data_IF_032911537762
#
_entry.id   IF_032911537762
#
_cell.length_a   1.000
_cell.length_b   1.000
_cell.length_c   1.000
_cell.angle_alpha   90.00
_cell.angle_beta   90.00
_cell.angle_gamma   90.00
#
_symmetry.space_group_name_H-M   'P 1'
#
loop_
_entity.id
_entity.type
_entity.pdbx_description
1 polymer ?
#
# COMPACT_ATOMS: atom_id res chain seq x y z
N UNK A 1 -1.27 -15.19 -0.53
CA UNK A 1 0.25 -14.42 -0.65
C UNK A 1 -0.20 -13.70 0.31
N UNK A 2 0.97 -13.85 1.59
CA UNK A 2 0.78 -12.82 2.45
C UNK A 2 1.68 -11.87 2.79
N UNK A 3 1.53 -10.50 3.29
CA UNK A 3 2.42 -9.19 3.38
C UNK A 3 2.75 -9.24 4.65
N UNK A 4 4.69 -9.01 4.47
CA UNK A 4 5.13 -8.61 5.36
C UNK A 4 6.01 -7.64 5.29
N UNK A 5 5.97 -6.57 6.64
CA UNK A 5 5.67 -4.77 6.65
C UNK A 5 7.06 -4.78 7.36
N UNK A 6 8.10 -4.29 7.30
CA UNK A 6 9.42 -3.72 7.74
C UNK A 6 9.24 -2.27 7.88
N UNK A 7 10.05 -1.64 8.71
CA UNK A 7 10.18 -0.41 8.53
C UNK A 7 11.63 -0.16 8.65
N UNK A 8 11.67 1.15 7.58
CA UNK A 8 12.65 1.29 7.00
C UNK A 8 13.61 2.61 7.07
N UNK A 9 14.67 2.23 7.48
CA UNK A 9 15.98 3.33 8.08
C UNK A 9 17.14 3.76 7.15
N UNK A 10 16.74 5.32 6.97
CA UNK A 10 18.05 5.74 5.38
C UNK A 10 18.07 6.78 6.11
N UNK A 11 19.16 7.63 4.91
CA UNK A 11 19.66 9.21 5.36
C UNK A 11 18.66 9.53 4.78
N UNK A 12 18.53 11.49 5.01
CA UNK A 12 17.34 12.29 4.51
C UNK A 12 17.45 12.18 3.26
N UNK A 13 18.80 11.94 2.20
CA UNK A 13 18.81 12.25 1.41
C UNK A 13 18.14 10.84 0.20
N UNK A 14 18.26 9.46 1.43
CA UNK A 14 17.68 8.18 0.83
C UNK A 14 15.93 8.78 0.89
N UNK A 15 15.80 9.09 1.64
CA UNK A 15 14.02 9.67 2.05
C UNK A 15 13.50 10.56 0.87
N UNK A 16 14.45 11.35 0.58
CA UNK A 16 13.98 12.85 -0.82
C UNK A 16 14.31 11.48 -2.14
N UNK A 17 14.78 10.91 -2.06
CA UNK A 17 14.68 9.95 -3.42
C UNK A 17 13.90 9.15 -3.14
N UNK A 18 13.54 8.45 -2.40
CA UNK A 18 12.19 7.54 -2.02
C UNK A 18 10.66 8.84 -2.79
N UNK A 19 10.69 9.53 -1.83
CA UNK A 19 9.64 10.78 -2.19
C UNK A 19 9.73 10.99 -3.86
N UNK A 20 10.74 11.43 -4.32
CA UNK A 20 10.79 11.57 -5.74
C UNK A 20 10.39 10.31 -7.00
N UNK A 21 10.91 9.26 -6.06
CA UNK A 21 10.54 7.99 -7.08
C UNK A 21 8.74 7.29 -6.57
N UNK A 22 8.65 8.17 -6.03
CA UNK A 22 6.50 8.24 -5.63
C UNK A 22 6.01 9.26 -6.21
N UNK A 23 6.61 10.19 -6.61
CA UNK A 23 6.21 11.34 -7.68
C UNK A 23 6.11 10.91 -9.08
N UNK A 24 7.38 9.91 -9.63
CA UNK A 24 7.76 9.81 -10.70
C UNK A 24 6.08 8.51 -10.74
N UNK A 25 6.10 7.77 -10.00
CA UNK A 25 5.06 6.42 -10.20
C UNK A 25 3.79 7.22 -9.82
N UNK A 26 3.24 8.22 -9.71
CA UNK A 26 1.95 8.97 -9.20
C UNK A 26 2.07 9.68 -10.94
N UNK A 27 3.25 10.08 -11.54
CA UNK A 27 2.91 10.95 -13.08
C UNK A 27 2.39 9.83 -13.88
N UNK A 28 3.48 8.81 -14.29
CA UNK A 28 3.56 7.42 -15.06
C UNK A 28 1.69 6.50 -15.07
N UNK A 29 1.32 6.51 -13.63
CA UNK A 29 0.08 6.10 -13.84
C UNK A 29 -0.94 7.22 -14.08
N UNK A 30 -0.87 8.58 -14.02
CA UNK A 30 -1.86 9.23 -14.32
C UNK A 30 -1.92 9.49 -15.53
N UNK A 31 -0.43 9.37 -16.62
CA UNK A 31 -0.17 9.12 -18.02
C UNK A 31 -0.99 8.51 -18.34
N UNK A 32 -0.56 7.39 -17.67
CA UNK A 32 -0.92 5.75 -18.89
C UNK A 32 -3.04 5.83 -18.23
N UNK A 33 -3.30 6.31 -17.69
CA UNK A 33 -4.92 7.03 -17.34
C UNK A 33 -5.39 7.81 -18.26
N UNK A 34 -4.70 8.73 -18.64
CA UNK A 34 -4.63 9.73 -19.59
C UNK A 34 -4.60 9.46 -20.83
N UNK A 35 -4.07 8.99 -21.37
CA UNK A 35 -3.69 8.05 -22.72
C UNK A 35 -4.91 6.84 -22.76
N UNK A 36 -5.41 6.43 -21.89
CA UNK A 36 -6.43 5.55 -22.10
C UNK A 36 -7.88 6.27 -22.48
N UNK A 37 -7.97 7.40 -21.45
CA UNK A 37 -9.15 8.49 -21.56
C UNK A 37 -8.93 8.73 -22.79
N UNK A 38 -8.40 9.04 -23.66
CA UNK A 38 -7.93 9.72 -24.87
C UNK A 38 -7.73 9.12 -25.97
N UNK A 39 -7.90 7.94 -25.63
CA UNK A 39 -7.67 6.55 -26.95
C UNK A 39 -8.76 5.38 -26.46
N UNK A 40 -9.88 5.45 -27.42
CA UNK A 40 -10.41 4.05 -27.46
C UNK A 40 -9.82 3.16 -27.66
N UNK A 41 -10.15 1.48 -26.81
CA UNK A 41 -9.54 0.76 -27.23
C UNK A 41 -8.14 0.31 -26.48
N UNK A 42 -7.88 0.93 -25.71
CA UNK A 42 -6.09 0.64 -25.54
C UNK A 42 -6.45 0.01 -24.11
N UNK A 43 -5.62 -1.15 -24.64
CA UNK A 43 -5.70 -2.66 -23.56
C UNK A 43 -3.92 -2.37 -22.48
N UNK A 44 -4.05 -3.74 -21.65
CA UNK A 44 -3.04 -3.42 -20.46
C UNK A 44 -1.50 -3.27 -21.20
N UNK A 45 -1.36 -4.12 -22.39
CA UNK A 45 0.22 -3.95 -22.91
C UNK A 45 0.17 -2.93 -23.62
N UNK A 46 -1.02 -2.03 -24.58
CA UNK A 46 -0.38 -1.06 -24.85
C UNK A 46 -0.22 0.21 -23.52
N UNK A 47 -0.48 0.48 -22.24
CA UNK A 47 0.00 0.65 -21.05
C UNK A 47 1.09 0.72 -20.77
N UNK A 48 1.19 -0.62 -21.25
CA UNK A 48 3.03 -1.24 -20.50
C UNK A 48 4.02 -0.55 -21.73
N UNK A 49 3.54 -0.37 -22.82
CA UNK A 49 4.72 0.13 -23.92
C UNK A 49 4.73 1.15 -23.66
N UNK A 50 3.88 2.21 -23.37
CA UNK A 50 3.60 3.15 -23.10
C UNK A 50 4.48 3.62 -21.91
N UNK A 51 4.79 3.03 -20.95
CA UNK A 51 5.72 3.27 -19.97
C UNK A 51 7.22 3.27 -20.21
N UNK A 52 7.63 2.39 -22.08
CA UNK A 52 8.66 2.69 -22.63
C UNK A 52 8.88 4.28 -23.44
N UNK A 53 7.87 4.52 -23.52
CA UNK A 53 7.67 6.04 -24.19
C UNK A 53 8.18 7.42 -23.57
N UNK A 54 7.07 7.19 -22.34
CA UNK A 54 7.65 7.74 -21.12
C UNK A 54 9.35 8.11 -20.83
N UNK A 55 9.79 7.11 -20.61
CA UNK A 55 10.68 7.37 -20.06
C UNK A 55 11.99 7.49 -21.13
N UNK A 56 11.47 7.81 -22.52
CA UNK A 56 12.49 8.13 -23.92
C UNK A 56 12.04 9.79 -23.12
N UNK A 57 11.06 10.21 -22.87
CA UNK A 57 10.62 11.73 -23.05
C UNK A 57 10.63 12.39 -21.56
N UNK A 58 10.97 11.55 -20.76
CA UNK A 58 11.25 12.13 -19.35
C UNK A 58 12.33 11.35 -18.49
N UNK A 59 13.24 12.15 -18.55
CA UNK A 59 14.39 11.72 -17.45
C UNK A 59 14.16 11.18 -16.48
N UNK A 60 13.85 11.96 -15.15
CA UNK A 60 13.27 12.07 -13.96
C UNK A 60 12.23 10.68 -14.13
N UNK A 61 11.58 10.03 -15.17
CA UNK A 61 10.96 8.82 -15.73
C UNK A 61 11.93 7.82 -15.77
N UNK A 62 12.57 7.52 -16.66
CA UNK A 62 13.83 6.75 -16.42
C UNK A 62 14.74 6.74 -15.86
N UNK A 63 14.65 7.59 -14.82
CA UNK A 63 15.94 7.35 -13.36
C UNK A 63 14.93 5.95 -12.42
N UNK A 64 13.26 5.66 -12.75
CA UNK A 64 12.94 4.39 -11.97
C UNK A 64 13.04 3.44 -12.64
N UNK A 65 13.20 2.41 -12.10
CA UNK A 65 13.05 0.82 -12.62
C UNK A 65 11.92 0.07 -13.63
N UNK A 66 12.28 0.25 -14.66
CA UNK A 66 11.75 -0.54 -15.29
C UNK A 66 10.10 -1.22 -15.15
N UNK A 67 10.79 -2.30 -14.28
CA UNK A 67 9.24 -3.21 -13.43
C UNK A 67 8.53 -2.08 -12.36
N UNK A 68 9.21 -1.23 -11.89
CA UNK A 68 8.45 0.06 -11.24
C UNK A 68 7.21 0.78 -11.95
N UNK A 69 7.79 0.86 -13.09
CA UNK A 69 7.41 1.50 -14.09
C UNK A 69 5.77 1.17 -14.75
N UNK A 70 6.10 -0.32 -14.85
CA UNK A 70 5.22 -1.10 -15.08
C UNK A 70 4.19 -1.48 -14.15
N UNK A 71 4.34 -1.77 -12.84
CA UNK A 71 3.45 -2.30 -11.87
C UNK A 71 2.86 -0.50 -11.69
N UNK A 72 3.28 0.83 -12.33
CA UNK A 72 2.67 1.88 -12.23
C UNK A 72 1.11 1.78 -12.92
N UNK A 73 1.96 1.25 -14.31
CA UNK A 73 0.29 1.12 -15.10
C UNK A 73 0.05 -0.09 -14.80
N UNK A 74 -0.21 -0.97 -14.57
CA UNK A 74 -0.85 -2.58 -13.88
C UNK A 74 -1.30 -1.70 -13.03
N UNK A 75 -1.38 -0.68 -11.85
CA UNK A 75 -2.15 0.64 -10.93
C UNK A 75 -3.49 1.09 -11.62
N UNK A 76 -2.78 1.33 -13.09
CA UNK A 76 -3.93 2.28 -14.09
C UNK A 76 -4.96 1.08 -14.34
N UNK A 77 -4.11 0.08 -15.36
CA UNK A 77 -5.46 -1.08 -15.88
C UNK A 77 -6.31 -1.82 -14.93
N UNK A 78 -5.91 -2.10 -13.25
CA UNK A 78 -6.24 -2.74 -12.39
C UNK A 78 -7.66 -1.69 -12.27
N UNK A 79 -6.98 -0.59 -12.37
CA UNK A 79 -8.73 0.69 -12.10
C UNK A 79 -9.36 0.85 -12.58
N UNK A 80 -9.04 0.58 -14.32
CA UNK A 80 -9.92 0.64 -15.31
C UNK A 80 -10.36 -0.94 -15.07
N UNK A 81 -10.30 -2.23 -15.42
CA UNK A 81 -10.72 -3.12 -15.13
C UNK A 81 -11.84 -3.26 -13.84
N UNK A 82 -11.38 -2.74 -12.60
CA UNK A 82 -12.57 -2.88 -11.62
C UNK A 82 -13.87 -1.68 -12.19
N UNK A 83 -13.82 -1.15 -13.11
CA UNK A 83 -15.14 -0.11 -13.15
C UNK A 83 -15.53 -1.22 -14.52
N UNK A 84 -14.95 -1.37 -15.31
CA UNK A 84 -15.85 -2.12 -16.56
C UNK A 84 -16.48 -3.67 -15.73
N UNK A 85 -15.73 -3.98 -15.03
CA UNK A 85 -16.37 -5.24 -13.89
C UNK A 85 -17.44 -5.06 -13.37
N UNK A 86 -17.43 -3.69 -12.51
CA UNK A 86 -18.48 -3.18 -12.06
C UNK A 86 -19.65 -2.52 -12.62
N UNK A 87 -19.37 -2.41 -13.97
CA UNK A 87 -20.54 -2.16 -14.73
C UNK A 87 -21.35 -3.05 -15.31
N UNK A 88 -20.74 -4.39 -15.86
CA UNK A 88 -20.95 -5.77 -16.22
C UNK A 88 -21.80 -6.42 -15.27
N UNK A 89 -21.34 -6.05 -13.68
CA UNK A 89 -21.77 -6.52 -12.82
C UNK A 89 -23.42 -5.98 -12.15
N UNK A 90 -23.68 -5.20 -12.69
CA UNK A 90 -24.50 -4.42 -12.39
C UNK A 90 -24.76 -3.63 -10.96
N UNK A 91 -23.33 -3.92 -10.02
CA UNK A 91 -23.56 -3.68 -8.69
C UNK A 91 -23.99 -2.56 -8.60
N UNK A 92 -25.11 -2.21 -7.50
CA UNK A 92 -26.10 -1.29 -7.22
C UNK A 92 -25.27 0.23 -6.55
N UNK A 93 -25.54 0.95 -7.02
CA UNK A 93 -24.85 2.62 -7.24
C UNK A 93 -23.82 3.03 -8.00
N UNK A 94 -23.24 4.09 -7.59
CA UNK A 94 -22.76 4.76 -8.42
C UNK A 94 -21.46 4.14 -9.01
N UNK A 95 -20.93 3.46 -10.40
CA UNK A 95 -19.87 3.08 -10.66
C UNK A 95 -18.85 3.91 -11.16
N UNK A 96 -18.08 4.65 -10.09
CA UNK A 96 -17.08 5.43 -10.20
C UNK A 96 -15.82 5.30 -11.15
N UNK A 97 -16.48 6.10 -12.06
CA UNK A 97 -14.93 6.16 -12.94
C UNK A 97 -13.75 6.17 -12.79
N UNK A 98 -12.46 5.86 -13.74
CA UNK A 98 -11.23 5.68 -13.04
C UNK A 98 -10.85 7.45 -13.23
N UNK A 99 -10.37 7.99 -11.73
CA UNK A 99 -9.91 9.37 -11.49
C UNK A 99 -8.20 9.27 -11.30
N UNK A 100 -7.87 10.36 -11.99
CA UNK A 100 -6.18 10.81 -12.13
C UNK A 100 -5.81 10.53 -10.07
N UNK A 101 -4.73 10.06 -9.82
CA UNK A 101 -4.46 9.60 -8.50
C UNK A 101 -3.71 11.28 -7.92
N UNK A 102 -4.34 11.87 -6.81
CA UNK A 102 -3.98 13.12 -6.44
C UNK A 102 -2.48 12.54 -4.72
N UNK A 103 -3.05 11.72 -4.61
CA UNK A 103 -1.90 11.24 -3.39
C UNK A 103 -1.25 9.58 -4.03
N UNK A 104 -0.28 9.70 -4.09
CA UNK A 104 0.74 8.50 -4.19
C UNK A 104 1.22 7.95 -2.79
N UNK A 105 1.29 7.53 -2.39
CA UNK A 105 2.06 6.76 -0.86
C UNK A 105 3.26 5.33 -1.42
N UNK A 106 3.55 4.93 -2.35
CA UNK A 106 4.09 3.80 -2.61
C UNK A 106 4.50 3.59 -3.82
N UNK A 107 5.87 3.13 -3.93
CA UNK A 107 6.57 2.39 -5.40
C UNK A 107 6.37 1.16 -4.97
N UNK A 108 6.36 0.35 -5.88
CA UNK A 108 6.12 -1.39 -6.12
C UNK A 108 7.04 -1.71 -6.60
N UNK A 109 7.82 -2.38 -6.87
CA UNK A 109 8.86 -3.38 -7.81
C UNK A 109 8.42 -4.53 -7.69
N UNK A 110 8.81 -5.29 -8.80
CA UNK A 110 8.29 -6.82 -9.16
C UNK A 110 9.47 -7.51 -9.02
N UNK A 111 10.35 -8.06 -9.84
CA UNK A 111 11.68 -9.36 -9.24
C UNK A 111 12.46 -8.51 -9.85
N UNK A 112 12.54 -7.22 -9.91
CA UNK A 112 13.91 -6.38 -9.97
C UNK A 112 13.96 -4.94 -9.04
N UNK A 113 15.50 -4.97 -9.85
CA UNK A 113 15.38 -3.43 -9.04
C UNK A 113 15.56 -3.45 -7.57
N UNK A 114 15.85 -4.31 -6.78
CA UNK A 114 15.98 -4.49 -5.37
C UNK A 114 16.88 -5.75 -4.95
N UNK A 115 17.78 -5.62 -4.17
CA UNK A 115 18.36 -6.95 -3.91
C UNK A 115 18.44 -6.94 -1.79
N UNK A 116 18.45 -7.90 -1.63
CA UNK A 116 18.11 -8.38 0.27
C UNK A 116 19.78 -8.83 0.19
N UNK A 117 19.90 -7.67 1.30
CA UNK A 117 21.44 -8.44 2.27
C UNK A 117 21.63 -10.04 2.47
N UNK A 118 22.78 -10.69 2.41
CA UNK A 118 22.89 -11.85 3.15
C UNK A 118 22.53 -12.01 4.65
N UNK A 119 21.98 -11.01 5.55
CA UNK A 119 21.66 -11.52 6.60
C UNK A 119 19.83 -10.97 6.60
N UNK A 120 19.41 -10.67 5.57
CA UNK A 120 17.89 -10.05 5.50
C UNK A 120 17.47 -8.65 5.97
N UNK A 121 18.45 -8.17 6.64
CA UNK A 121 18.18 -6.82 7.47
C UNK A 121 18.37 -5.80 7.05
N UNK A 122 18.99 -5.94 5.41
CA UNK A 122 18.82 -4.46 4.65
C UNK A 122 18.44 -4.80 3.10
N UNK A 123 17.87 -3.74 2.83
CA UNK A 123 17.61 -3.92 1.29
C UNK A 123 18.19 -3.06 0.13
N UNK A 124 18.57 -3.08 -0.59
CA UNK A 124 19.21 -2.34 -1.35
C UNK A 124 18.67 -2.01 -2.73
N UNK A 125 17.89 -0.67 -3.48
CA UNK A 125 17.42 -0.29 -4.19
C UNK A 125 18.40 -0.50 -5.40
N UNK A 126 18.45 -0.74 -6.65
CA UNK A 126 19.80 -0.44 -7.72
C UNK A 126 18.82 0.23 -8.72
N UNK A 127 17.57 1.21 -8.96
CA UNK A 127 17.44 2.08 -9.61
C UNK A 127 18.37 3.47 -9.44
N UNK A 128 18.07 4.30 -10.69
CA UNK A 128 18.69 5.45 -10.79
C UNK A 128 18.45 6.55 -10.18
N UNK A 129 17.05 6.26 -8.88
CA UNK A 129 17.04 7.58 -8.04
C UNK A 129 18.25 7.50 -6.95
N UNK A 130 18.38 6.84 -6.35
CA UNK A 130 19.84 6.96 -5.68
C UNK A 130 19.48 6.62 -4.84
N UNK A 131 17.83 5.66 -4.19
CA UNK A 131 17.11 5.18 -2.90
C UNK A 131 18.68 4.40 -2.29
N UNK A 132 19.19 3.65 -2.87
CA UNK A 132 20.60 2.88 -2.33
C UNK A 132 20.34 1.95 -1.39
N UNK A 133 20.87 1.41 -0.72
CA UNK A 133 20.92 0.57 1.07
C UNK A 133 19.76 1.18 1.90
N UNK A 134 18.95 0.47 2.65
CA UNK A 134 18.08 1.02 3.42
C UNK A 134 18.18 -0.31 4.47
N UNK A 135 18.08 0.38 5.56
CA UNK A 135 18.17 -1.32 7.27
C UNK A 135 16.81 -1.45 7.12
N UNK A 136 16.06 -2.51 7.43
CA UNK A 136 15.02 -3.18 7.86
C UNK A 136 14.75 -3.28 9.48
N UNK A 137 13.37 -2.81 9.90
CA UNK A 137 13.48 -3.37 11.66
C UNK A 137 11.82 -3.86 11.63
N UNK A 138 11.81 -4.97 11.78
CA UNK A 138 10.62 -5.73 11.78
C UNK A 138 10.38 -6.40 13.01
N UNK A 139 8.76 -6.98 13.27
CA UNK A 139 8.93 -8.14 14.02
C UNK A 139 8.53 -9.53 13.55
N UNK A 140 8.82 -9.65 12.50
CA UNK A 140 8.73 -10.92 11.63
C UNK A 140 10.02 -11.28 10.97
N UNK A 141 10.44 -12.19 10.81
CA UNK A 141 11.66 -12.97 10.59
C UNK A 141 11.73 -13.11 8.77
N UNK A 142 12.19 -11.99 7.84
CA UNK A 142 12.27 -12.53 6.44
C UNK A 142 13.02 -13.85 6.02
N UNK A 143 13.92 -14.34 7.08
CA UNK A 143 14.84 -15.48 7.08
C UNK A 143 14.04 -16.90 6.53
N UNK A 144 12.84 -17.03 7.16
CA UNK A 144 12.26 -18.16 7.37
C UNK A 144 11.34 -18.43 5.75
N UNK A 145 11.31 -17.27 5.03
CA UNK A 145 11.04 -17.50 3.43
C UNK A 145 11.81 -17.53 2.38
N UNK A 146 12.03 -18.29 1.24
CA UNK A 146 12.56 -17.97 0.22
C UNK A 146 13.19 -17.11 -0.60
N UNK A 147 13.68 -16.56 -1.20
CA UNK A 147 13.93 -15.42 -1.66
C UNK A 147 12.73 -15.35 -2.99
N UNK A 148 12.63 -16.63 -3.91
CA UNK A 148 12.22 -17.20 -4.54
C UNK A 148 10.28 -16.61 -4.44
N UNK A 149 10.37 -16.79 -3.16
CA UNK A 149 8.36 -16.40 -2.90
C UNK A 149 7.98 -15.33 -2.75
N UNK A 150 8.92 -14.10 -2.68
CA UNK A 150 9.35 -13.05 -2.78
C UNK A 150 8.59 -12.37 -4.44
N UNK A 151 7.63 -12.36 -4.43
CA UNK A 151 6.81 -11.73 -6.07
C UNK A 151 7.12 -10.58 -6.14
N UNK A 152 6.94 -9.39 -4.97
CA UNK A 152 6.79 -7.94 -4.83
C UNK A 152 7.40 -7.29 -3.79
N UNK A 153 8.22 -5.84 -3.97
CA UNK A 153 8.48 -5.25 -3.35
C UNK A 153 7.92 -4.06 -3.27
N UNK A 154 7.60 -3.22 -1.92
CA UNK A 154 6.86 -2.13 -2.06
C UNK A 154 7.41 -1.08 -1.27
N UNK A 155 8.00 -0.12 -1.25
CA UNK A 155 8.08 0.92 -0.67
C UNK A 155 6.92 1.78 0.12
N UNK A 156 6.46 2.11 1.16
CA UNK A 156 5.34 2.37 1.24
C UNK A 156 5.91 3.93 2.25
N UNK A 157 5.05 5.29 2.29
CA UNK A 157 5.32 6.37 2.88
C UNK A 157 3.77 6.45 4.18
N UNK A 158 3.84 5.76 5.37
CA UNK A 158 2.99 6.39 6.42
C UNK A 158 2.98 7.53 7.19
N UNK A 159 2.63 7.62 8.08
CA UNK A 159 2.83 9.20 8.62
C UNK A 159 4.01 8.99 9.54
N UNK A 160 4.07 8.02 10.16
CA UNK A 160 5.36 7.94 10.77
C UNK A 160 6.75 7.35 10.27
N UNK A 161 6.92 7.18 8.86
CA UNK A 161 7.79 7.02 8.21
C UNK A 161 7.62 6.09 6.93
N UNK A 162 9.14 5.55 6.05
CA UNK A 162 8.43 4.42 5.35
C UNK A 162 8.89 2.72 5.43
N UNK A 163 7.94 2.24 4.83
CA UNK A 163 8.38 0.82 5.17
C UNK A 163 8.20 0.09 4.20
N UNK A 164 8.93 -1.12 3.92
CA UNK A 164 8.97 -1.95 2.88
C UNK A 164 8.66 -3.37 3.33
N UNK A 165 7.26 -3.63 2.16
CA UNK A 165 6.22 -4.62 2.13
C UNK A 165 7.02 -5.89 0.97
N UNK A 166 6.90 -6.61 1.48
CA UNK A 166 7.51 -8.00 0.98
C UNK A 166 5.95 -8.80 0.61
N UNK A 167 5.61 -8.98 -0.20
CA UNK A 167 4.27 -9.52 -1.35
C UNK A 167 4.90 -11.16 -1.22
N UNK A 168 4.73 -12.12 -0.39
CA UNK A 168 5.45 -13.55 -0.16
C UNK A 168 4.56 -14.32 -1.00
N UNK A 169 4.16 -15.19 -1.71
CA UNK A 169 3.76 -16.07 -2.42
C UNK A 169 3.47 -17.47 -0.96
N UNK A 170 3.36 -18.32 -0.40
CA UNK A 170 3.04 -18.87 0.37
C UNK A 170 2.00 -20.03 0.21
N UNK A 171 2.28 -21.01 0.36
CA UNK A 171 1.43 -21.87 -0.20
C UNK A 171 0.82 -22.75 1.41
N UNK A 172 0.03 -22.48 2.36
CA UNK A 172 -0.16 -22.66 3.11
C UNK A 172 -1.29 -23.83 3.22
N UNK A 173 -1.09 -25.33 3.57
CA UNK A 173 -1.31 -26.48 3.14
C UNK A 173 -1.61 -26.95 4.73
N UNK A 174 -2.76 -26.92 5.30
CA UNK A 174 -2.55 -27.79 6.91
C UNK A 174 -3.53 -28.95 6.50
N UNK A 175 -3.16 -30.11 6.65
CA UNK A 175 -4.06 -31.25 6.78
C UNK A 175 -4.71 -31.13 8.11
N UNK A 176 -5.79 -30.81 8.50
CA UNK A 176 -6.16 -31.15 9.54
C UNK A 176 -7.55 -31.83 9.41
N UNK A 177 -7.55 -32.92 10.55
CA UNK A 177 -8.94 -33.68 10.32
C UNK A 177 -9.87 -32.87 10.54
N UNK A 178 -11.20 -33.00 9.73
CA UNK A 178 -11.83 -32.28 10.57
C UNK A 178 -13.10 -32.24 11.37
N UNK A 179 -13.40 -31.67 12.42
CA UNK A 179 -14.09 -32.07 13.69
C UNK A 179 -15.21 -32.33 13.97
N UNK A 180 -16.23 -32.16 12.33
CA UNK A 180 -17.65 -32.45 12.27
C UNK A 180 -18.54 -31.27 12.52
N UNK A 181 -17.64 -30.63 13.45
CA UNK A 181 -18.62 -29.52 14.17
C UNK A 181 -18.58 -28.25 13.56
N UNK A 182 -19.94 -27.60 13.44
CA UNK A 182 -19.98 -26.55 12.58
C UNK A 182 -20.23 -25.43 13.88
N UNK A 183 -19.99 -24.07 13.82
CA UNK A 183 -19.96 -23.32 14.96
C UNK A 183 -20.23 -21.92 13.99
N UNK A 184 -21.15 -21.18 14.12
CA UNK A 184 -22.05 -19.87 13.55
C UNK A 184 -21.23 -18.34 14.01
N UNK A 185 -20.80 -17.84 13.60
CA UNK A 185 -20.35 -16.59 14.25
C UNK A 185 -21.35 -15.11 13.59
N UNK A 186 -21.69 -14.45 14.64
CA UNK A 186 -22.50 -13.47 14.92
C UNK A 186 -21.70 -12.42 14.85
N UNK A 187 -21.38 -11.54 13.96
CA UNK A 187 -20.40 -9.90 13.69
C UNK A 187 -21.29 -9.41 14.64
N UNK A 188 -21.06 -8.42 15.54
CA UNK A 188 -21.99 -7.69 16.43
C UNK A 188 -21.43 -6.04 16.39
N UNK A 189 -22.41 -4.87 17.15
CA UNK A 189 -21.44 -3.70 17.59
C UNK A 189 -21.18 -3.73 18.86
N UNK A 190 -22.25 -4.70 19.70
CA UNK A 190 -22.18 -4.83 21.24
C UNK A 190 -20.89 -5.39 21.58
N UNK A 191 -20.81 -6.86 21.00
CA UNK A 191 -19.58 -7.46 20.90
C UNK A 191 -18.98 -8.05 20.07
N UNK A 192 -17.41 -8.16 19.67
CA UNK A 192 -16.89 -8.56 18.26
C UNK A 192 -17.54 -9.67 17.99
N UNK A 193 -17.68 -10.85 18.32
CA UNK A 193 -18.26 -11.72 17.53
C UNK A 193 -19.06 -12.36 18.87
N UNK A 194 -20.19 -13.20 18.34
CA UNK A 194 -20.62 -14.29 19.54
C UNK A 194 -20.88 -15.43 18.56
N UNK A 195 -20.65 -16.81 19.18
CA UNK A 195 -20.74 -18.09 18.80
C UNK A 195 -21.76 -18.48 18.91
N UNK A 196 -22.44 -19.83 18.14
CA UNK A 196 -23.64 -20.04 18.21
C UNK A 196 -23.61 -21.72 19.66
N UNK A 197 -22.82 -21.42 20.08
CA UNK A 197 -22.50 -21.95 21.74
C UNK A 197 -22.86 -21.03 22.73
N UNK A 198 -22.78 -19.18 22.60
CA UNK A 198 -23.14 -18.42 23.60
C UNK A 198 -22.05 -17.65 24.02
N UNK A 199 -20.84 -18.22 23.59
CA UNK A 199 -19.32 -17.46 24.02
C UNK A 199 -19.28 -15.90 23.03
N UNK A 200 -18.86 -15.25 23.68
CA UNK A 200 -18.51 -14.22 22.86
C UNK A 200 -17.47 -13.53 23.44
N UNK A 201 -16.70 -12.49 22.42
CA UNK A 201 -15.56 -11.36 22.53
C UNK A 201 -15.81 -10.72 22.36
N UNK A 202 -15.19 -9.45 23.57
CA UNK A 202 -15.90 -8.12 23.48
C UNK A 202 -15.22 -7.17 22.68
N UNK A 203 -15.88 -6.11 21.96
CA UNK A 203 -15.84 -5.38 21.34
C UNK A 203 -15.07 -4.29 21.99
N UNK A 204 -13.64 -4.54 21.29
CA UNK A 204 -12.35 -3.41 22.18
C UNK A 204 -12.83 -1.68 20.93
N UNK A 205 -13.96 -1.58 20.56
CA UNK A 205 -14.26 -0.38 20.07
C UNK A 205 -12.92 0.69 20.30
N UNK A 206 -11.64 0.46 19.59
CA UNK A 206 -10.74 0.95 19.09
C UNK A 206 -10.85 2.72 18.44
N UNK A 207 -12.02 2.45 17.60
CA UNK A 207 -12.20 3.92 16.98
C UNK A 207 -13.03 5.02 17.48
N UNK A 208 -13.98 4.86 18.30
CA UNK A 208 -14.58 5.23 19.61
C UNK A 208 -14.14 5.85 20.45
N UNK A 209 -12.57 5.12 20.95
CA UNK A 209 -12.00 5.32 21.95
C UNK A 209 -10.84 6.60 21.80
N UNK A 210 -10.77 6.35 20.52
CA UNK A 210 -9.78 7.42 19.36
C UNK A 210 -10.22 8.79 19.13
N UNK A 211 -12.12 8.82 19.12
CA UNK A 211 -12.76 9.26 18.04
C UNK A 211 -12.57 10.85 18.44
N UNK A 212 -12.30 11.08 19.78
CA UNK A 212 -12.55 12.59 20.72
C UNK A 212 -11.24 13.16 20.47
N UNK A 213 -10.36 12.61 19.83
CA UNK A 213 -8.84 12.73 19.61
C UNK A 213 -8.74 13.26 18.41
N UNK A 214 -9.03 12.40 17.42
CA UNK A 214 -8.98 12.55 15.70
C UNK A 214 -9.87 13.37 16.12
N UNK A 215 -10.95 13.84 16.36
CA UNK A 215 -11.95 15.34 15.70
C UNK A 215 -11.13 16.42 16.29
N UNK A 216 -10.15 16.76 17.44
CA UNK A 216 -9.62 17.56 17.68
C UNK A 216 -8.31 17.72 16.71
N UNK A 217 -7.89 16.97 16.16
CA UNK A 217 -6.45 16.94 15.23
C UNK A 217 -7.59 17.45 13.78
N UNK A 218 -8.61 16.82 13.54
CA UNK A 218 -9.44 17.73 12.14
C UNK A 218 -9.30 18.34 12.39
N UNK A 219 -9.93 19.40 13.28
CA UNK A 219 -10.38 21.46 13.79
C UNK A 219 -9.09 21.55 13.60
N UNK A 220 -8.01 21.04 14.38
CA UNK A 220 -6.81 21.88 13.98
C UNK A 220 -6.21 22.10 12.93
N UNK A 221 -6.47 20.72 12.04
CA UNK A 221 -5.77 20.62 10.90
C UNK A 221 -6.82 22.01 9.60
N UNK A 222 -8.74 22.27 10.02
CA UNK A 222 -9.22 22.65 9.31
C UNK A 222 -9.07 24.66 9.64
N UNK A 223 -8.44 24.78 10.39
CA UNK A 223 -8.12 25.73 11.10
C UNK A 223 -6.95 26.38 10.68
N UNK A 224 -5.68 25.66 9.98
CA UNK A 224 -4.96 26.26 9.39
C UNK A 224 -4.72 26.20 8.00
N UNK A 225 -3.83 27.48 7.64
CA UNK A 225 -4.38 27.83 6.45
C UNK A 225 -3.64 27.16 5.30
N UNK A 226 -4.62 26.51 4.63
CA UNK A 226 -3.93 25.74 2.78
C UNK A 226 -2.42 26.16 2.80
N UNK A 227 -1.68 24.91 2.61
CA UNK A 227 -0.34 25.10 2.03
C UNK A 227 0.51 25.41 2.84
N UNK A 228 0.35 26.02 4.58
CA UNK A 228 1.19 26.44 5.48
C UNK A 228 1.90 25.43 5.83
N UNK A 229 3.47 25.79 6.39
CA UNK A 229 4.15 24.66 7.03
C UNK A 229 3.50 23.83 8.11
N UNK A 230 2.57 25.04 9.12
CA UNK A 230 1.75 24.45 10.10
C UNK A 230 0.81 23.82 9.74
N UNK A 231 0.20 23.97 8.49
CA UNK A 231 -0.89 22.75 8.20
C UNK A 231 -0.63 21.46 8.02
N UNK A 232 0.76 21.31 7.21
CA UNK A 232 1.52 20.35 6.87
C UNK A 232 1.84 19.50 8.24
N UNK A 233 2.28 20.11 9.21
CA UNK A 233 2.85 19.48 10.60
C UNK A 233 1.40 19.03 11.30
N UNK A 234 0.67 20.13 11.17
CA UNK A 234 -0.75 19.39 11.82
C UNK A 234 -1.36 18.04 11.18
N UNK A 235 -1.48 17.92 9.41
CA UNK A 235 -2.05 17.06 9.15
C UNK A 235 -1.05 15.47 9.14
N UNK A 236 0.03 15.97 9.53
CA UNK A 236 1.00 15.04 9.85
C UNK A 236 0.65 14.01 11.40
N UNK A 237 0.43 15.32 12.39
CA UNK A 237 -0.17 14.70 13.94
C UNK A 237 -1.38 14.08 13.22
N UNK A 238 -2.39 14.38 12.63
CA UNK A 238 -3.37 13.77 12.30
C UNK A 238 -3.14 12.23 11.88
N UNK A 239 -2.47 12.58 10.85
CA UNK A 239 -1.96 10.86 10.02
C UNK A 239 -1.54 10.01 10.76
N UNK A 240 -0.56 10.35 12.48
CA UNK A 240 0.00 9.33 13.07
C UNK A 240 -1.40 8.69 14.12
N UNK A 241 -2.38 9.57 14.38
CA UNK A 241 -3.59 9.06 15.18
C UNK A 241 -4.22 8.38 14.56
N UNK A 242 -4.57 8.52 12.87
CA UNK A 242 -5.37 7.50 12.06
C UNK A 242 -4.59 6.29 12.05
N UNK A 243 -3.01 6.51 11.96
CA UNK A 243 -2.10 5.16 12.04
C UNK A 243 -2.00 4.28 13.30
N UNK A 244 -2.33 4.68 14.58
CA UNK A 244 -2.17 4.28 15.77
C UNK A 244 -3.32 3.44 15.90
N UNK A 245 -4.71 3.76 15.60
CA UNK A 245 -5.98 3.53 15.58
C UNK A 245 -5.61 2.47 14.60
N UNK A 246 -5.24 2.55 13.53
CA UNK A 246 -5.15 1.43 12.34
C UNK A 246 -4.02 0.43 12.78
N UNK A 247 -3.19 0.71 13.51
CA UNK A 247 -2.73 -0.47 14.04
C UNK A 247 -2.91 -1.52 15.43
N UNK A 248 -3.76 -0.61 16.00
CA UNK A 248 -4.42 -1.10 17.64
C UNK A 248 -5.02 -2.41 16.96
N UNK A 249 -6.02 -1.99 16.00
CA UNK A 249 -7.32 -3.12 14.33
C UNK A 249 -6.15 -4.32 14.54
N UNK A 250 -5.39 -4.00 13.94
CA UNK A 250 -4.27 -4.90 13.28
C UNK A 250 -3.52 -5.80 14.18
N UNK A 251 -3.59 -5.56 15.29
CA UNK A 251 -2.49 -5.95 16.27
C UNK A 251 -3.65 -6.96 17.17
N UNK A 252 -4.27 -6.15 17.45
CA UNK A 252 -5.79 -7.66 18.22
C UNK A 252 -6.70 -8.44 17.07
N UNK A 253 -6.83 -8.22 15.51
CA UNK A 253 -7.16 -9.16 14.98
C UNK A 253 -5.84 -10.19 14.40
N UNK A 254 -4.67 -9.87 15.17
CA UNK A 254 -3.52 -10.94 15.30
C UNK A 254 -2.93 -11.98 16.24
N UNK A 255 -3.91 -10.87 17.52
CA UNK A 255 -3.97 -11.64 18.68
C UNK A 255 -5.19 -12.95 19.08
#
# INVERSE_FOLDING_TARGET
>A
MIIIEFKAYGKESQYKAIDEAIRTVKFVRNSCLRLWMDNKGTGKYDLSKYCKVLAKQFPFANELNSTARQAASERAWSSIVRFYDNCKKNKPGKKSFPRFQKHCRSVEYKQSGWKLSSDNKAITFSDKKSIGKLKLKGTWDLWQFDKKQIKRVRIIKRADGYYVQFCVAVDIKEDLDPSKRNVGLDLGLKEFYTDSDGNTEPNPRFYRKGEKRLKFYQRRVSRKVKGSANRKKAINRLGRHHLRISRQRVGEACA
#
